data_IF_745998595314
#
_entry.id   IF_745998595314
#
_cell.length_a   1.000
_cell.length_b   1.000
_cell.length_c   1.000
_cell.angle_alpha   90.00
_cell.angle_beta   90.00
_cell.angle_gamma   90.00
#
_symmetry.space_group_name_H-M   'P 1'
#
loop_
_entity.id
_entity.type
_entity.pdbx_description
1 polymer ?
#
# COMPACT_ATOMS: atom_id res chain seq x y z
N UNK A 1 5.71 -12.90 21.37
CA UNK A 1 4.37 -13.60 22.52
C UNK A 1 3.88 -12.76 21.20
N UNK A 2 3.19 -13.57 19.86
CA UNK A 2 1.78 -13.31 19.46
C UNK A 2 0.68 -13.21 20.57
N UNK A 3 -0.16 -12.39 21.14
CA UNK A 3 -0.92 -12.08 21.76
C UNK A 3 -2.41 -11.95 21.11
N UNK A 4 -3.15 -13.25 21.42
CA UNK A 4 -4.65 -12.68 21.00
C UNK A 4 -5.03 -10.92 21.69
N UNK A 5 -5.88 -10.35 20.63
CA UNK A 5 -6.16 -8.95 21.35
C UNK A 5 -7.16 -8.48 20.07
N UNK A 6 -8.01 -7.27 20.59
CA UNK A 6 -9.53 -6.71 20.08
C UNK A 6 -9.10 -5.56 20.38
N UNK A 7 -8.85 -4.66 19.77
CA UNK A 7 -8.94 -3.40 20.17
C UNK A 7 -10.66 -2.89 19.70
N UNK A 8 -11.66 -1.82 20.17
CA UNK A 8 -12.30 -0.93 19.68
C UNK A 8 -11.57 0.15 19.86
N UNK A 9 -12.19 0.83 18.41
CA UNK A 9 -11.47 2.63 18.08
C UNK A 9 -12.85 3.16 18.41
N UNK A 10 -13.00 4.54 19.00
CA UNK A 10 -13.77 5.67 18.00
C UNK A 10 -12.66 6.79 17.69
N UNK A 11 -12.47 7.17 16.61
CA UNK A 11 -12.38 8.52 16.35
C UNK A 11 -13.83 10.09 16.21
N UNK A 12 -13.50 11.35 16.78
CA UNK A 12 -14.57 11.84 16.44
C UNK A 12 -13.76 13.25 15.89
N UNK A 13 -14.45 14.14 15.03
CA UNK A 13 -13.94 15.09 14.25
C UNK A 13 -14.84 16.19 13.98
N UNK A 14 -14.47 17.58 14.08
CA UNK A 14 -15.54 17.97 13.77
C UNK A 14 -14.85 19.55 13.55
N UNK A 15 -15.79 20.49 12.34
CA UNK A 15 -14.96 21.70 11.67
C UNK A 15 -15.79 22.60 12.84
N UNK A 16 -15.27 23.62 13.37
CA UNK A 16 -15.76 25.25 13.78
C UNK A 16 -16.51 25.56 12.83
N UNK A 17 -17.99 25.83 13.07
CA UNK A 17 -18.89 26.54 12.40
C UNK A 17 -18.43 28.16 12.14
N UNK A 18 -17.75 28.43 12.81
CA UNK A 18 -16.96 29.96 12.67
C UNK A 18 -15.60 30.53 12.33
N UNK A 19 -15.04 28.90 11.85
CA UNK A 19 -13.44 29.64 11.73
C UNK A 19 -13.22 30.17 10.46
N UNK A 20 -14.01 30.54 9.08
CA UNK A 20 -13.92 31.17 8.24
C UNK A 20 -15.17 32.00 8.04
N UNK A 21 -14.56 33.19 7.81
CA UNK A 21 -15.60 34.31 7.44
C UNK A 21 -16.42 34.02 6.23
N UNK A 22 -17.68 33.77 6.46
CA UNK A 22 -18.55 33.82 5.34
C UNK A 22 -19.16 34.46 4.51
N UNK A 23 -17.74 35.74 4.28
CA UNK A 23 -17.81 36.60 3.13
C UNK A 23 -17.33 36.33 1.83
N UNK A 24 -16.96 35.27 1.60
CA UNK A 24 -16.06 34.79 0.80
C UNK A 24 -16.30 33.32 -0.07
N UNK A 25 -16.86 32.18 0.79
CA UNK A 25 -16.94 30.83 0.31
C UNK A 25 -18.40 30.39 0.78
N UNK A 26 -19.35 30.46 -0.03
CA UNK A 26 -20.93 30.30 0.10
C UNK A 26 -20.84 28.83 -0.13
N UNK A 27 -20.07 27.87 -0.67
CA UNK A 27 -19.71 26.73 -0.71
C UNK A 27 -19.15 25.68 0.09
N UNK A 28 -18.18 26.70 1.38
CA UNK A 28 -17.90 25.64 2.15
C UNK A 28 -18.45 25.44 3.69
N UNK A 29 -18.70 24.47 3.35
CA UNK A 29 -19.60 23.72 4.92
C UNK A 29 -18.83 23.14 6.07
N UNK A 30 -19.16 23.47 7.11
CA UNK A 30 -18.36 22.76 8.05
C UNK A 30 -18.91 21.16 8.22
N UNK A 31 -18.09 20.25 8.37
CA UNK A 31 -18.08 19.09 8.28
C UNK A 31 -18.40 18.36 9.34
N UNK A 32 -18.22 17.03 10.07
CA UNK A 32 -18.60 16.32 10.83
C UNK A 32 -18.15 14.93 10.29
N UNK A 33 -17.18 14.21 11.66
CA UNK A 33 -16.98 12.75 11.33
C UNK A 33 -16.98 11.77 12.57
N UNK A 34 -17.38 10.76 12.15
CA UNK A 34 -17.71 9.65 13.53
C UNK A 34 -16.75 8.71 12.87
N UNK A 35 -15.46 7.62 13.33
CA UNK A 35 -15.39 6.76 12.73
C UNK A 35 -15.42 5.67 13.93
N UNK A 36 -15.83 4.49 13.89
CA UNK A 36 -15.75 3.81 14.69
C UNK A 36 -15.04 2.54 14.21
N UNK A 37 -14.29 2.01 14.71
CA UNK A 37 -13.73 0.57 14.27
C UNK A 37 -12.86 -0.11 15.31
N UNK A 38 -12.60 -1.56 15.03
CA UNK A 38 -13.07 -2.68 15.72
C UNK A 38 -11.47 -3.55 15.19
N UNK A 39 -10.57 -3.95 15.58
CA UNK A 39 -9.17 -4.33 14.96
C UNK A 39 -8.68 -5.61 16.15
N UNK A 40 -8.56 -6.52 15.43
CA UNK A 40 -8.11 -7.90 16.42
C UNK A 40 -7.02 -8.26 15.56
N UNK A 41 -6.47 -9.56 16.56
CA UNK A 41 -5.68 -10.80 15.98
C UNK A 41 -5.61 -12.25 16.67
N UNK A 42 -6.37 -12.98 15.79
CA UNK A 42 -6.41 -14.06 16.35
C UNK A 42 -5.23 -15.21 15.93
N UNK A 43 -4.62 -15.65 16.89
CA UNK A 43 -3.78 -16.69 17.06
C UNK A 43 -4.85 -17.94 16.99
N UNK A 44 -5.58 -18.97 15.82
CA UNK A 44 -5.89 -20.26 15.35
C UNK A 44 -4.95 -20.99 15.94
N UNK A 45 -3.88 -21.20 15.20
CA UNK A 45 -3.28 -22.49 16.06
C UNK A 45 -1.79 -21.79 15.71
N UNK A 46 -0.40 -22.24 16.55
CA UNK A 46 0.88 -21.53 16.68
C UNK A 46 1.42 -21.50 15.41
N UNK A 47 0.65 -21.80 14.35
CA UNK A 47 1.23 -21.99 12.82
C UNK A 47 0.64 -20.87 12.35
N UNK A 48 -0.83 -20.41 12.46
CA UNK A 48 -1.69 -19.77 12.10
C UNK A 48 -2.23 -18.45 12.84
N UNK A 49 -2.64 -17.61 11.86
CA UNK A 49 -3.12 -16.42 12.63
C UNK A 49 -4.00 -15.53 11.25
N UNK A 50 -4.92 -14.84 12.10
CA UNK A 50 -5.77 -14.17 11.28
C UNK A 50 -5.65 -12.84 12.35
N UNK A 51 -5.44 -11.85 11.47
CA UNK A 51 -5.92 -10.59 12.03
C UNK A 51 -6.59 -9.34 10.65
N UNK A 52 -7.50 -8.76 11.23
CA UNK A 52 -8.24 -8.19 10.53
C UNK A 52 -8.42 -6.37 11.30
N UNK A 53 -9.38 -5.62 10.33
CA UNK A 53 -9.52 -4.58 10.71
C UNK A 53 -10.89 -4.26 10.10
N UNK A 54 -12.08 -3.36 10.47
CA UNK A 54 -13.37 -3.06 10.26
C UNK A 54 -13.39 -2.05 10.84
N UNK A 55 -13.87 -0.59 9.94
CA UNK A 55 -14.44 0.38 10.37
C UNK A 55 -15.66 0.46 9.85
N UNK A 56 -16.21 1.40 10.36
CA UNK A 56 -17.24 2.39 9.40
C UNK A 56 -17.57 3.86 9.95
N UNK A 57 -17.58 4.55 8.84
CA UNK A 57 -17.04 6.35 9.36
C UNK A 57 -18.46 6.69 8.25
N UNK A 58 -19.17 7.51 9.53
CA UNK A 58 -20.52 8.68 9.20
C UNK A 58 -19.86 9.94 8.74
N UNK A 59 -20.20 10.14 8.20
CA UNK A 59 -19.74 11.25 7.63
C UNK A 59 -19.88 12.62 6.82
N UNK A 60 -20.77 13.64 7.51
CA UNK A 60 -21.62 14.79 7.67
C UNK A 60 -20.98 15.85 6.54
N UNK A 61 -21.16 16.50 5.48
CA UNK A 61 -20.73 17.38 4.62
C UNK A 61 -20.84 18.61 4.73
N UNK A 62 -22.13 18.93 5.63
CA UNK A 62 -22.61 20.07 5.79
C UNK A 62 -23.13 19.79 7.20
N UNK A 63 -22.95 20.49 8.58
CA UNK A 63 -23.13 20.15 9.84
C UNK A 63 -24.52 21.08 10.20
N UNK A 64 -24.74 22.23 9.20
CA UNK A 64 -25.85 23.18 9.07
C UNK A 64 -27.14 22.61 8.51
N UNK A 65 -27.39 21.36 8.06
CA UNK A 65 -27.86 20.58 7.57
C UNK A 65 -28.95 19.93 8.42
N UNK A 66 -30.45 20.06 7.77
CA UNK A 66 -31.75 19.13 8.89
C UNK A 66 -31.13 18.46 9.43
N UNK A 67 -31.87 17.60 10.46
CA UNK A 67 -30.86 16.50 11.18
C UNK A 67 -32.14 15.48 11.04
N UNK A 68 -31.33 14.41 10.38
CA UNK A 68 -32.82 12.96 10.18
C UNK A 68 -33.39 12.56 11.28
N UNK A 69 -34.21 12.76 11.38
CA UNK A 69 -35.65 12.30 12.58
C UNK A 69 -36.15 10.94 11.77
N UNK A 70 -35.70 9.60 12.50
CA UNK A 70 -36.65 8.49 12.51
C UNK A 70 -36.23 7.70 13.08
N UNK A 71 -37.20 6.66 13.41
CA UNK A 71 -36.41 5.51 14.40
C UNK A 71 -35.02 5.12 14.41
N UNK A 72 -34.36 5.14 13.04
CA UNK A 72 -32.83 4.76 12.93
C UNK A 72 -32.19 5.92 13.04
N UNK A 73 -32.58 7.04 12.97
CA UNK A 73 -31.63 7.75 13.43
C UNK A 73 -31.03 7.93 15.17
N UNK A 74 -32.37 7.69 15.72
CA UNK A 74 -32.42 7.99 17.44
C UNK A 74 -31.45 7.20 18.19
N UNK A 75 -30.64 5.70 17.32
CA UNK A 75 -29.58 4.92 18.08
C UNK A 75 -28.59 5.36 17.87
N UNK A 76 -28.10 6.97 17.00
CA UNK A 76 -27.00 7.21 16.60
C UNK A 76 -26.87 8.04 17.16
N UNK A 77 -27.80 9.72 17.54
CA UNK A 77 -27.79 10.93 18.16
C UNK A 77 -27.48 10.60 19.45
N UNK A 78 -26.71 9.76 20.11
CA UNK A 78 -25.86 9.64 21.13
C UNK A 78 -24.41 10.15 20.51
N UNK A 79 -24.40 10.06 19.80
CA UNK A 79 -22.82 10.47 19.34
C UNK A 79 -22.35 10.99 18.21
N UNK A 80 -23.43 11.10 17.10
CA UNK A 80 -23.48 11.81 16.05
C UNK A 80 -25.04 12.02 15.24
N UNK A 81 -24.99 13.65 15.13
CA UNK A 81 -26.18 13.94 14.75
C UNK A 81 -26.50 13.20 13.55
N UNK A 82 -27.16 12.50 12.99
CA UNK A 82 -27.02 12.27 11.08
C UNK A 82 -28.26 13.28 10.81
N UNK A 83 -27.74 13.49 9.62
CA UNK A 83 -28.12 14.88 9.01
C UNK A 83 -28.18 14.25 7.26
N UNK A 84 -29.13 14.67 6.47
CA UNK A 84 -29.28 14.82 4.89
C UNK A 84 -28.24 14.58 4.11
N UNK A 85 -27.03 15.28 4.57
CA UNK A 85 -25.79 14.85 4.03
C UNK A 85 -25.10 13.72 4.48
N UNK A 86 -25.56 13.28 5.48
CA UNK A 86 -25.01 12.04 6.16
C UNK A 86 -24.49 10.98 5.51
N UNK A 87 -23.50 10.57 4.91
CA UNK A 87 -23.31 9.02 4.68
C UNK A 87 -22.59 8.44 5.37
N UNK A 88 -22.66 7.03 5.52
CA UNK A 88 -22.40 6.08 6.04
C UNK A 88 -21.94 5.29 5.46
N UNK A 89 -20.37 4.43 5.84
CA UNK A 89 -19.53 3.74 4.94
C UNK A 89 -18.95 2.89 5.42
N UNK A 90 -17.75 2.08 4.95
CA UNK A 90 -17.22 0.68 5.46
C UNK A 90 -16.09 0.26 5.03
N UNK A 91 -15.15 0.48 5.66
CA UNK A 91 -13.31 0.06 5.24
C UNK A 91 -13.09 -1.06 6.04
N UNK A 92 -12.10 -2.34 5.15
CA UNK A 92 -11.97 -3.14 6.47
C UNK A 92 -10.93 -3.99 5.62
N UNK A 93 -9.82 -4.54 6.60
CA UNK A 93 -8.72 -5.65 5.53
C UNK A 93 -8.84 -6.89 6.41
N UNK A 94 -8.42 -7.99 6.04
CA UNK A 94 -8.26 -9.28 6.61
C UNK A 94 -7.39 -10.01 6.07
N UNK A 95 -6.27 -10.05 7.04
CA UNK A 95 -5.03 -11.20 6.52
C UNK A 95 -5.30 -12.17 7.35
N UNK A 96 -4.73 -13.50 7.10
CA UNK A 96 -4.31 -14.55 7.31
C UNK A 96 -3.23 -15.15 6.81
N UNK A 97 -2.37 -15.20 8.09
CA UNK A 97 -0.96 -15.59 8.19
C UNK A 97 -0.11 -17.12 8.43
N UNK A 98 0.27 -17.64 7.97
CA UNK A 98 0.51 -18.97 8.20
C UNK A 98 2.27 -19.01 8.11
N UNK A 99 2.58 -19.24 9.20
CA UNK A 99 4.21 -19.54 9.00
C UNK A 99 4.84 -20.92 10.18
N UNK A 100 6.02 -21.64 9.62
CA UNK A 100 6.30 -22.86 9.83
C UNK A 100 8.13 -22.43 9.85
N UNK A 101 8.92 -23.30 9.90
CA UNK A 101 9.96 -22.79 10.40
C UNK A 101 10.74 -22.33 9.07
N UNK A 102 10.36 -23.02 8.08
CA UNK A 102 10.80 -22.32 6.85
C UNK A 102 10.63 -21.68 6.03
N UNK A 103 8.67 -21.60 6.12
CA UNK A 103 7.80 -21.05 4.77
C UNK A 103 6.99 -19.89 5.59
N UNK A 104 6.95 -18.76 5.51
CA UNK A 104 5.73 -17.59 5.88
C UNK A 104 5.10 -17.43 4.57
N UNK A 105 3.60 -17.85 4.61
CA UNK A 105 2.80 -17.59 3.96
C UNK A 105 1.56 -16.53 4.32
N UNK A 106 1.26 -15.19 3.57
CA UNK A 106 0.06 -14.89 4.18
C UNK A 106 -1.04 -14.18 2.86
N UNK A 107 -2.16 -14.50 3.22
CA UNK A 107 -3.34 -13.95 2.20
C UNK A 107 -3.75 -13.10 2.70
N UNK A 108 -4.12 -11.84 1.68
CA UNK A 108 -4.79 -10.75 2.23
C UNK A 108 -6.19 -10.04 1.61
N UNK A 109 -7.09 -9.87 1.88
CA UNK A 109 -7.66 -9.13 1.25
C UNK A 109 -8.33 -7.86 2.08
N UNK A 110 -8.20 -6.24 1.16
CA UNK A 110 -8.72 -4.97 1.67
C UNK A 110 -10.18 -4.31 0.85
N UNK A 111 -10.79 -3.92 1.47
CA UNK A 111 -11.64 -2.96 0.88
C UNK A 111 -12.46 -1.98 1.57
N UNK A 112 -12.06 -1.22 0.77
CA UNK A 112 -12.79 0.26 1.25
C UNK A 112 -14.19 0.58 0.16
N UNK A 113 -15.26 1.22 0.54
CA UNK A 113 -16.29 1.32 0.03
C UNK A 113 -16.17 2.65 -0.69
N UNK A 114 -17.18 3.24 -1.71
CA UNK A 114 -16.97 4.35 -2.23
C UNK A 114 -17.55 5.79 -1.23
N UNK A 115 -17.09 6.42 -1.78
CA UNK A 115 -17.46 7.69 -0.40
C UNK A 115 -17.05 7.85 0.92
N UNK A 116 -15.57 6.31 1.13
CA UNK A 116 -15.41 6.31 2.28
C UNK A 116 -14.91 7.55 2.73
N UNK A 117 -14.93 8.22 4.00
CA UNK A 117 -14.03 9.16 4.00
C UNK A 117 -13.94 9.08 6.10
N UNK A 118 -12.67 9.58 5.92
CA UNK A 118 -12.12 10.28 7.43
C UNK A 118 -11.57 11.13 7.34
N UNK A 119 -11.75 12.50 8.33
CA UNK A 119 -11.10 13.61 8.85
C UNK A 119 -9.84 13.30 9.65
N UNK A 120 -9.58 12.15 9.78
CA UNK A 120 -8.29 11.28 10.50
C UNK A 120 -6.94 11.64 9.59
N UNK A 121 -7.47 11.81 8.40
CA UNK A 121 -6.75 11.51 7.08
C UNK A 121 -6.44 12.62 5.87
N UNK A 122 -5.87 13.44 5.32
CA UNK A 122 -5.49 13.80 4.68
C UNK A 122 -6.20 14.06 3.40
N UNK A 123 -6.01 12.55 2.84
CA UNK A 123 -6.31 12.30 1.79
C UNK A 123 -6.44 10.19 1.88
N UNK A 124 -7.77 9.86 1.39
CA UNK A 124 -7.61 8.17 1.49
C UNK A 124 -8.35 8.00 -0.18
N UNK A 125 -7.81 7.02 -0.66
CA UNK A 125 -8.10 6.10 -1.49
C UNK A 125 -9.40 5.59 -1.46
N UNK A 126 -10.51 6.08 -1.84
CA UNK A 126 -11.94 4.39 -1.70
C UNK A 126 -12.44 4.02 -3.00
N UNK A 127 -13.02 3.11 -3.01
CA UNK A 127 -14.43 2.49 -4.01
C UNK A 127 -13.29 1.92 -4.58
N UNK A 128 -12.55 0.90 -3.64
CA UNK A 128 -11.78 -0.25 -4.82
C UNK A 128 -12.03 -1.61 -3.30
N UNK A 129 -10.98 -2.34 -4.25
CA UNK A 129 -10.68 -3.87 -3.39
C UNK A 129 -9.24 -3.94 -4.04
N UNK A 130 -8.70 -5.06 -2.62
CA UNK A 130 -8.02 -5.48 -3.29
C UNK A 130 -7.59 -6.69 -2.90
N UNK A 131 -6.94 -7.52 -3.27
CA UNK A 131 -6.60 -9.33 -2.56
C UNK A 131 -5.20 -9.50 -3.11
N UNK A 132 -4.29 -10.39 -2.19
CA UNK A 132 -3.30 -10.69 -2.58
C UNK A 132 -2.24 -11.42 -1.90
N UNK A 133 -1.40 -11.86 -2.18
CA UNK A 133 -1.07 -13.23 -1.22
C UNK A 133 0.87 -12.52 -0.90
N UNK A 134 1.60 -12.97 -0.02
CA UNK A 134 3.09 -12.91 -0.45
C UNK A 134 3.73 -14.59 0.76
N UNK A 135 4.94 -15.06 -0.09
CA UNK A 135 5.22 -16.07 0.68
C UNK A 135 6.76 -15.55 0.96
N UNK A 136 7.41 -16.18 1.77
CA UNK A 136 8.88 -16.13 2.01
C UNK A 136 9.50 -17.51 2.12
N UNK A 137 10.24 -17.97 1.84
CA UNK A 137 11.01 -19.34 1.87
C UNK A 137 12.71 -19.39 2.15
N UNK A 138 12.83 -20.17 3.44
CA UNK A 138 14.43 -19.61 3.46
C UNK A 138 14.88 -21.50 3.76
N UNK A 139 15.92 -21.38 3.01
CA UNK A 139 16.86 -22.77 2.20
C UNK A 139 18.24 -22.38 3.04
N UNK A 140 18.42 -23.00 3.82
CA UNK A 140 20.11 -22.66 4.94
C UNK A 140 20.16 -21.53 4.52
N UNK A 141 21.40 -20.83 4.22
CA UNK A 141 21.53 -19.49 3.51
C UNK A 141 20.60 -19.00 2.74
N UNK A 142 20.02 -19.65 1.13
CA UNK A 142 19.69 -18.70 0.39
C UNK A 142 17.92 -18.41 1.37
N UNK A 143 17.66 -17.57 0.88
CA UNK A 143 16.35 -16.73 1.20
C UNK A 143 15.49 -15.91 0.27
N UNK A 144 14.18 -16.73 -0.55
CA UNK A 144 13.27 -16.30 -1.09
C UNK A 144 12.36 -15.50 -1.00
N UNK A 145 11.76 -14.72 -1.42
CA UNK A 145 10.55 -13.96 -0.70
C UNK A 145 9.59 -13.60 -2.50
N UNK A 146 9.11 -13.05 -2.14
CA UNK A 146 7.51 -13.41 -2.96
C UNK A 146 6.49 -12.59 -2.90
N UNK A 147 5.63 -11.50 -3.56
CA UNK A 147 4.56 -11.18 -3.39
C UNK A 147 3.20 -10.69 -4.75
N UNK A 148 2.44 -11.15 -4.41
CA UNK A 148 1.43 -10.84 -5.79
C UNK A 148 0.02 -10.16 -4.91
N UNK A 149 -0.33 -9.21 -5.58
CA UNK A 149 -1.46 -8.43 -5.58
C UNK A 149 -2.61 -7.88 -6.79
N UNK A 150 -3.67 -8.28 -6.62
CA UNK A 150 -4.44 -7.70 -7.81
C UNK A 150 -5.48 -6.35 -7.03
N UNK A 151 -5.43 -4.98 -7.65
CA UNK A 151 -6.39 -4.37 -7.01
C UNK A 151 -7.42 -3.93 -8.14
N UNK A 152 -8.83 -3.67 -7.90
CA UNK A 152 -9.93 -2.90 -9.10
C UNK A 152 -9.99 -2.08 -8.09
N UNK A 153 -10.61 -0.87 -8.87
CA UNK A 153 -11.10 0.30 -7.96
C UNK A 153 -12.77 -0.05 -8.91
N UNK A 154 -13.75 0.95 -8.70
CA UNK A 154 -15.04 1.41 -9.11
C UNK A 154 -16.29 0.04 -8.88
N UNK A 155 -15.86 -0.27 -7.31
CA UNK A 155 -16.39 -0.89 -6.49
C UNK A 155 -18.01 -0.55 -7.06
N UNK A 156 -18.37 0.25 -6.71
CA UNK A 156 -19.75 1.29 -7.28
C UNK A 156 -20.19 0.77 -8.71
N UNK A 157 -19.28 0.52 -9.36
CA UNK A 157 -20.13 0.67 -11.04
C UNK A 157 -20.35 1.72 -11.38
N UNK A 158 -19.67 3.06 -10.63
CA UNK A 158 -20.88 4.46 -11.38
C UNK A 158 -19.16 5.23 -11.39
N UNK A 159 -18.03 4.87 -11.34
CA UNK A 159 -17.20 5.92 -12.66
C UNK A 159 -16.90 5.34 -13.89
N UNK A 160 -16.29 6.37 -14.38
CA UNK A 160 -16.53 6.21 -15.65
C UNK A 160 -15.93 5.28 -16.54
N UNK A 161 -14.52 4.39 -16.13
CA UNK A 161 -13.53 3.38 -15.94
C UNK A 161 -13.16 2.58 -15.10
N UNK A 162 -13.28 1.50 -15.12
CA UNK A 162 -12.61 0.64 -14.17
C UNK A 162 -11.29 0.42 -14.34
N UNK A 163 -9.88 0.83 -13.23
CA UNK A 163 -8.86 0.08 -13.40
C UNK A 163 -8.73 -0.64 -12.34
N UNK A 164 -7.89 -1.58 -13.34
CA UNK A 164 -7.24 -3.19 -12.47
C UNK A 164 -5.92 -2.84 -11.90
N UNK A 165 -5.41 -2.99 -10.90
CA UNK A 165 -3.62 -2.85 -11.03
C UNK A 165 -3.33 -4.56 -10.42
N UNK A 166 -2.40 -4.73 -11.13
CA UNK A 166 -1.29 -5.90 -10.75
C UNK A 166 0.20 -5.58 -10.48
N UNK A 167 0.09 -6.28 -8.91
CA UNK A 167 1.66 -5.83 -8.63
C UNK A 167 1.99 -7.56 -8.22
N UNK A 168 3.47 -7.65 -8.83
CA UNK A 168 4.05 -8.29 -8.47
C UNK A 168 5.68 -8.73 -8.05
N UNK A 169 5.81 -9.17 -7.34
CA UNK A 169 7.26 -9.03 -6.93
C UNK A 169 7.79 -10.45 -6.65
N UNK A 170 8.98 -10.83 -6.67
CA UNK A 170 10.53 -11.93 -6.25
C UNK A 170 11.47 -11.37 -5.96
N UNK A 171 12.09 -11.83 -4.89
CA UNK A 171 13.48 -11.73 -4.27
C UNK A 171 13.98 -12.77 -3.83
N UNK A 172 15.72 -12.65 -4.12
CA UNK A 172 16.55 -13.38 -3.72
C UNK A 172 17.63 -12.71 -2.75
N UNK A 173 17.99 -13.17 -1.50
CA UNK A 173 19.41 -12.87 -1.06
C UNK A 173 20.01 -14.42 -0.54
N UNK A 174 21.51 -14.28 -0.69
CA UNK A 174 21.71 -14.99 -0.16
C UNK A 174 23.62 -15.09 -0.25
N UNK A 175 24.18 -15.25 1.48
CA UNK A 175 25.61 -14.48 1.76
C UNK A 175 25.81 -16.15 1.55
N UNK A 176 27.10 -15.51 0.49
CA UNK A 176 28.12 -16.80 0.37
C UNK A 176 29.30 -16.66 1.54
N UNK A 177 29.72 -17.71 2.48
CA UNK A 177 30.49 -17.59 3.85
C UNK A 177 29.91 -16.24 4.80
N UNK A 178 30.86 -15.92 4.97
CA UNK A 178 31.17 -14.41 5.94
C UNK A 178 31.24 -13.14 5.31
N UNK A 179 31.63 -13.55 3.70
CA UNK A 179 32.12 -12.08 2.87
C UNK A 179 31.21 -11.71 1.44
N UNK A 180 30.70 -13.07 1.37
CA UNK A 180 29.86 -12.05 0.02
C UNK A 180 28.47 -12.54 0.12
N UNK A 181 27.47 -11.17 -0.67
CA UNK A 181 26.19 -11.48 -0.72
C UNK A 181 26.09 -11.22 -1.64
N UNK A 182 24.79 -11.87 -1.93
CA UNK A 182 24.07 -11.52 -3.54
C UNK A 182 23.11 -11.74 -2.87
N UNK A 183 22.05 -10.45 -3.89
CA UNK A 183 20.85 -10.06 -3.51
C UNK A 183 20.22 -9.76 -5.69
N UNK A 184 18.86 -10.26 -5.03
CA UNK A 184 18.67 -10.04 -6.64
C UNK A 184 17.21 -9.87 -6.43
N UNK A 185 16.26 -8.94 -7.39
CA UNK A 185 14.73 -8.17 -6.97
C UNK A 185 14.13 -8.15 -8.13
N UNK A 186 13.29 -8.55 -8.40
CA UNK A 186 12.18 -8.35 -9.29
C UNK A 186 10.80 -7.53 -9.10
N UNK A 187 10.47 -6.75 -9.72
CA UNK A 187 9.00 -6.04 -9.52
C UNK A 187 8.67 -5.86 -10.60
N UNK A 188 7.10 -5.67 -10.78
CA UNK A 188 6.55 -5.49 -11.85
C UNK A 188 5.14 -4.89 -11.47
N UNK A 189 4.89 -4.30 -12.39
CA UNK A 189 3.52 -3.34 -12.19
C UNK A 189 2.84 -3.17 -13.68
N UNK A 190 1.20 -3.82 -13.47
CA UNK A 190 0.67 -3.93 -14.54
C UNK A 190 -0.57 -3.04 -14.02
N UNK A 191 -1.09 -1.56 -15.33
CA UNK A 191 -1.94 -0.98 -14.81
C UNK A 191 -3.18 -1.11 -16.16
N UNK A 192 -4.36 -1.47 -16.29
CA UNK A 192 -4.95 -1.50 -17.30
C UNK A 192 -6.52 -1.03 -17.05
N UNK A 193 -7.46 -0.29 -18.03
CA UNK A 193 -8.79 0.17 -17.92
C UNK A 193 -9.75 -0.32 -18.78
N UNK A 194 -10.58 -0.98 -18.60
CA UNK A 194 -11.80 -1.45 -18.04
C UNK A 194 -13.09 -0.58 -18.40
N UNK A 195 -14.03 -0.90 -19.28
CA UNK A 195 -15.34 -0.24 -19.27
C UNK A 195 -15.78 -0.43 -17.68
N UNK A 196 -16.32 1.20 -17.87
CA UNK A 196 -17.29 1.19 -16.58
C UNK A 196 -18.83 1.85 -16.95
N UNK A 197 -19.07 3.35 -16.88
CA UNK A 197 -20.33 3.96 -16.90
C UNK A 197 -20.12 4.20 -18.65
N UNK A 198 -18.66 4.42 -18.87
CA UNK A 198 -18.30 4.90 -20.57
C UNK A 198 -17.83 3.78 -20.80
N UNK A 199 -17.74 3.50 -22.36
CA UNK A 199 -16.62 2.16 -22.74
C UNK A 199 -15.58 3.02 -23.20
N UNK A 200 -14.19 2.06 -22.87
CA UNK A 200 -12.90 2.58 -23.03
C UNK A 200 -12.85 2.79 -24.58
N UNK A 201 -12.11 3.89 -24.86
CA UNK A 201 -11.52 3.72 -26.20
C UNK A 201 -10.63 3.69 -26.10
N UNK A 202 -10.23 2.62 -27.44
CA UNK A 202 -8.42 2.17 -28.07
C UNK A 202 -7.37 3.03 -28.42
N UNK A 203 -7.67 4.37 -28.35
CA UNK A 203 -6.91 5.34 -28.42
C UNK A 203 -6.41 6.13 -27.41
N UNK A 204 -7.68 5.99 -26.37
CA UNK A 204 -7.13 6.32 -24.78
C UNK A 204 -7.22 5.62 -23.85
N UNK A 205 -7.27 4.53 -23.70
CA UNK A 205 -7.58 3.38 -22.91
C UNK A 205 -5.85 3.25 -22.30
N UNK A 206 -5.99 3.31 -20.84
CA UNK A 206 -4.46 3.14 -20.54
C UNK A 206 -4.23 1.19 -20.13
N UNK A 207 -3.34 0.66 -20.47
CA UNK A 207 -3.00 0.02 -20.68
C UNK A 207 -1.39 0.05 -20.60
N UNK A 208 -0.86 -0.25 -19.16
CA UNK A 208 0.78 -0.01 -19.15
C UNK A 208 1.30 -1.36 -18.32
N UNK A 209 2.35 -1.50 -18.33
CA UNK A 209 3.39 -2.75 -17.63
C UNK A 209 4.94 -1.92 -16.99
N UNK A 210 4.96 -2.14 -16.36
CA UNK A 210 6.39 -1.35 -15.64
C UNK A 210 7.28 -2.79 -15.03
N UNK A 211 8.45 -2.87 -15.26
CA UNK A 211 8.91 -4.06 -14.60
C UNK A 211 10.20 -3.40 -14.74
N UNK A 212 10.70 -4.10 -13.43
CA UNK A 212 12.46 -3.52 -12.87
C UNK A 212 12.68 -4.94 -11.91
N UNK A 213 13.84 -4.87 -12.70
CA UNK A 213 15.19 -5.85 -11.99
C UNK A 213 16.67 -5.15 -11.85
N UNK A 214 16.51 -5.70 -10.17
CA UNK A 214 17.89 -5.22 -9.68
C UNK A 214 18.67 -6.80 -8.83
N UNK A 215 20.04 -6.46 -9.22
CA UNK A 215 20.87 -7.26 -8.63
C UNK A 215 21.99 -6.78 -8.47
N UNK A 216 22.44 -7.03 -7.26
CA UNK A 216 23.80 -6.47 -5.91
C UNK A 216 24.40 -7.96 -5.83
N UNK A 217 25.62 -7.44 -5.81
CA UNK A 217 27.04 -8.45 -5.81
C UNK A 217 28.01 -7.69 -4.55
N UNK A 218 28.01 -7.90 -3.46
CA UNK A 218 28.84 -7.04 -2.24
C UNK A 218 29.63 -8.28 -1.73
N UNK A 219 30.95 -7.72 -1.58
CA UNK A 219 31.91 -8.29 -1.18
C UNK A 219 32.58 -7.22 0.53
N UNK A 220 32.33 -8.22 1.75
CA UNK A 220 32.72 -7.49 3.12
C UNK A 220 34.13 -8.33 3.21
N UNK A 221 35.55 -7.50 3.40
CA UNK A 221 36.52 -8.14 4.70
C UNK A 221 37.01 -7.08 5.51
N UNK A 222 37.00 -7.64 6.81
CA UNK A 222 37.27 -6.58 7.68
C UNK A 222 38.79 -7.55 8.62
N UNK A 223 39.81 -6.40 8.26
CA UNK A 223 41.07 -6.85 9.41
C UNK A 223 40.91 -5.87 10.96
N UNK A 224 41.92 -6.09 11.77
CA UNK A 224 41.48 -5.67 12.43
C UNK A 224 42.19 -3.89 12.76
N UNK A 225 42.50 -3.55 11.81
CA UNK A 225 42.62 -2.43 11.13
C UNK A 225 41.76 -1.59 10.08
N UNK A 226 41.31 -2.40 9.31
CA UNK A 226 40.64 -1.70 7.98
C UNK A 226 39.71 -3.08 7.97
N UNK A 227 38.75 -2.21 7.49
CA UNK A 227 37.38 -2.47 6.99
C UNK A 227 37.21 -2.47 5.18
N UNK A 228 37.00 -3.44 4.85
CA UNK A 228 36.38 -2.95 2.90
C UNK A 228 35.09 -3.54 2.54
N UNK A 229 34.61 -2.60 1.99
CA UNK A 229 33.31 -2.89 1.49
C UNK A 229 33.31 -2.65 0.13
N UNK A 230 32.76 -3.93 -0.68
CA UNK A 230 32.72 -3.26 -2.31
C UNK A 230 31.21 -3.67 -2.55
N UNK A 231 30.61 -3.07 -3.44
CA UNK A 231 29.59 -3.49 -4.25
C UNK A 231 28.94 -2.88 -5.47
N UNK A 232 28.67 -4.27 -6.14
CA UNK A 232 28.28 -4.00 -7.87
C UNK A 232 26.98 -3.95 -7.87
N UNK A 233 25.84 -3.17 -8.20
CA UNK A 233 24.78 -2.74 -8.55
C UNK A 233 24.48 -2.70 -9.58
N UNK A 234 23.48 -3.84 -10.39
CA UNK A 234 22.82 -3.56 -11.75
C UNK A 234 21.47 -3.50 -11.61
N UNK A 235 20.70 -2.32 -12.44
CA UNK A 235 19.54 -2.17 -12.59
C UNK A 235 19.30 -1.72 -14.13
N UNK A 236 17.82 -2.63 -13.86
CA UNK A 236 17.28 -2.57 -15.69
C UNK A 236 15.89 -2.16 -15.13
N UNK A 237 15.08 -1.12 -15.82
CA UNK A 237 13.90 -1.17 -15.90
C UNK A 237 13.11 -1.09 -17.08
N UNK A 238 11.78 -1.50 -17.50
CA UNK A 238 10.93 -1.29 -19.10
C UNK A 238 9.87 -0.43 -18.00
N UNK A 239 9.32 0.32 -18.85
CA UNK A 239 7.98 1.07 -19.00
C UNK A 239 7.29 0.74 -20.41
N UNK A 240 6.34 0.22 -20.28
CA UNK A 240 5.65 -0.37 -22.05
C UNK A 240 4.20 0.01 -21.81
N UNK A 241 4.05 0.86 -22.86
CA UNK A 241 2.65 0.75 -23.23
C UNK A 241 2.04 0.18 -24.05
N UNK A 242 1.44 -1.16 -23.72
CA UNK A 242 0.41 -2.20 -23.92
C UNK A 242 -0.61 -1.66 -25.01
N UNK A 243 -1.38 0.01 -24.83
CA UNK A 243 -2.17 0.37 -25.97
C UNK A 243 -1.33 0.42 -27.10
N UNK A 244 -1.09 -0.40 -27.96
CA UNK A 244 -0.26 -0.36 -29.54
C UNK A 244 -1.12 1.01 -30.85
N UNK A 245 -2.40 1.37 -30.40
CA UNK A 245 -2.93 2.06 -31.13
C UNK A 245 -2.42 3.75 -31.40
N UNK A 246 -1.72 3.75 -30.40
CA UNK A 246 -0.97 4.95 -30.68
C UNK A 246 0.64 4.39 -30.64
N UNK A 247 0.94 4.43 -31.77
CA UNK A 247 2.41 3.85 -32.60
C UNK A 247 3.53 4.42 -32.06
N UNK A 248 4.20 3.64 -30.88
CA UNK A 248 5.72 4.20 -30.13
C UNK A 248 5.60 4.86 -29.31
N UNK A 249 4.70 5.84 -29.04
CA UNK A 249 4.90 6.66 -27.66
C UNK A 249 4.70 6.14 -26.13
N UNK A 250 5.63 5.27 -25.90
CA UNK A 250 5.42 5.08 -24.51
C UNK A 250 6.67 3.95 -23.84
N UNK A 251 7.26 3.45 -24.84
CA UNK A 251 8.71 2.35 -24.59
C UNK A 251 9.27 3.11 -24.03
N UNK A 252 10.27 2.69 -22.45
CA UNK A 252 10.97 3.68 -22.17
C UNK A 252 11.83 2.19 -21.50
N UNK A 253 13.26 1.76 -22.11
CA UNK A 253 14.03 1.02 -21.39
C UNK A 253 14.94 1.93 -20.82
N UNK A 254 15.32 1.29 -19.45
CA UNK A 254 16.84 2.17 -18.34
C UNK A 254 17.65 0.78 -18.16
N UNK A 255 19.03 1.02 -18.81
CA UNK A 255 20.05 0.54 -17.67
C UNK A 255 21.02 1.55 -17.08
N UNK A 256 20.87 0.87 -15.35
CA UNK A 256 21.91 1.43 -14.93
C UNK A 256 23.27 0.44 -14.20
N UNK A 257 24.00 1.27 -14.06
CA UNK A 257 25.52 -0.08 -13.38
C UNK A 257 25.91 0.68 -12.70
N UNK A 258 25.98 0.05 -10.81
CA UNK A 258 26.48 1.29 -10.19
C UNK A 258 28.04 0.50 -9.48
N UNK A 259 28.65 0.78 -9.33
CA UNK A 259 30.01 0.17 -7.99
C UNK A 259 30.02 1.17 -6.81
N UNK A 260 30.13 0.65 -5.43
CA UNK A 260 30.35 1.64 -4.37
C UNK A 260 31.45 0.73 -3.76
N UNK A 261 32.89 1.57 -3.19
CA UNK A 261 33.60 0.92 -2.38
C UNK A 261 33.74 1.86 -1.19
N UNK A 262 33.74 0.92 0.21
CA UNK A 262 33.88 1.93 1.65
C UNK A 262 35.31 1.47 1.86
N UNK A 263 35.98 2.08 2.41
CA UNK A 263 37.19 1.67 3.47
C UNK A 263 36.66 2.24 4.78
N UNK A 264 36.99 1.71 5.45
CA UNK A 264 36.41 1.66 7.03
C UNK A 264 38.23 1.20 7.73
N UNK A 265 38.75 2.81 8.64
CA UNK A 265 40.26 2.56 9.13
C UNK A 265 39.55 2.86 10.81
N UNK A 266 39.45 1.61 11.04
CA UNK A 266 38.74 1.00 12.62
C UNK A 266 39.30 1.96 13.74
N UNK A 267 40.93 2.12 13.85
CA UNK A 267 41.31 2.80 14.63
C UNK A 267 41.35 4.22 15.14
N UNK A 268 40.40 4.30 14.21
CA UNK A 268 40.04 6.29 14.41
C UNK A 268 38.52 6.46 14.13
N UNK A 269 38.20 4.87 13.74
CA UNK A 269 36.45 5.35 13.35
C UNK A 269 36.07 6.35 12.18
N UNK A 270 36.93 6.32 11.19
CA UNK A 270 36.71 7.21 9.82
C UNK A 270 36.66 6.13 8.63
N UNK A 271 35.45 6.82 7.77
CA UNK A 271 34.68 5.52 6.80
C UNK A 271 34.96 6.85 5.54
N UNK A 272 36.29 6.13 4.38
CA UNK A 272 35.98 6.84 3.16
C UNK A 272 35.27 6.09 2.18
N UNK A 273 34.06 6.53 1.53
CA UNK A 273 33.47 6.06 0.36
C UNK A 273 33.42 6.44 -1.20
N UNK A 274 33.86 5.77 -1.83
CA UNK A 274 33.74 6.20 -3.22
C UNK A 274 32.78 5.19 -4.07
N UNK A 275 31.62 6.36 -4.88
CA UNK A 275 30.78 5.46 -5.87
C UNK A 275 30.90 5.96 -7.11
N UNK A 276 30.48 5.02 -7.91
CA UNK A 276 30.42 5.58 -9.56
C UNK A 276 29.10 4.74 -9.96
N UNK A 277 28.59 5.52 -11.19
CA UNK A 277 27.50 5.07 -11.86
C UNK A 277 27.53 5.92 -12.53
#
# INVERSE_FOLDING_TARGET
NSRNFADLYLFRSQDHQSSIDDIWYDDVFAQENVVIGLRGRWQIFKQLSLTGNIATSIFSTDTKAPQLKGEKSEKYDKLFDVRYTSLMRWAGDVTLAATFNRVSLSLFYKLIQPDYMSMGVSYMNNNYHNIGTAANLRLGNLTLGGNFSLQEDNISGEQLYTTRGLTYSANASMPIGNKISLSANYNGYRQCQYDGVAQVNDTTRIDRTMNSFSATASYNTNTEKLGHYFSLTGNYSINEDNNKTIAGAGDVGTLAVGSNYSLTVIPIETNFSFNYS
#
